data_IF_407489287452
#
_entry.id   IF_407489287452
#
_cell.length_a   1.000
_cell.length_b   1.000
_cell.length_c   1.000
_cell.angle_alpha   90.00
_cell.angle_beta   90.00
_cell.angle_gamma   90.00
#
_symmetry.space_group_name_H-M   'P 1'
#
loop_
_entity.id
_entity.type
_entity.pdbx_description
1 polymer ?
#
# COMPACT_ATOMS: atom_id res chain seq x y z
N UNK A 1 -25.53 -40.60 1.41
CA UNK A 1 -25.83 -38.97 2.13
C UNK A 1 -25.80 -38.11 0.71
N UNK A 2 -26.73 -37.03 0.21
CA UNK A 2 -26.52 -36.31 -0.64
C UNK A 2 -25.87 -34.85 -0.08
N UNK A 3 -24.89 -34.46 -1.01
CA UNK A 3 -24.05 -33.81 -0.70
C UNK A 3 -24.37 -32.38 0.00
N UNK A 4 -23.41 -31.86 0.71
CA UNK A 4 -24.63 -30.71 1.30
C UNK A 4 -24.52 -29.31 0.61
N UNK A 5 -25.93 -28.50 -0.10
CA UNK A 5 -25.61 -27.72 -0.65
C UNK A 5 -24.44 -26.37 -0.26
N UNK A 6 -23.49 -26.25 -1.37
CA UNK A 6 -22.92 -25.48 -1.52
C UNK A 6 -23.55 -23.66 -1.52
N UNK A 7 -22.49 -22.74 -1.59
CA UNK A 7 -22.74 -21.14 -1.89
C UNK A 7 -22.51 -21.06 -3.49
N UNK A 8 -21.82 -21.94 -4.19
CA UNK A 8 -21.92 -21.95 -5.15
C UNK A 8 -23.11 -22.23 -6.01
N UNK A 9 -23.55 -23.52 -5.48
CA UNK A 9 -24.92 -24.32 -6.25
C UNK A 9 -25.97 -23.17 -5.98
N UNK A 10 -26.09 -22.24 -4.57
CA UNK A 10 -26.56 -21.28 -4.39
C UNK A 10 -26.20 -20.04 -5.59
N UNK A 11 -25.56 -19.60 -5.85
CA UNK A 11 -25.04 -18.90 -7.18
C UNK A 11 -25.54 -19.17 -7.86
N UNK A 12 -25.25 -20.02 -8.23
CA UNK A 12 -26.06 -20.70 -9.71
C UNK A 12 -27.34 -20.35 -9.80
N UNK A 13 -28.07 -20.79 -8.97
CA UNK A 13 -29.37 -20.55 -8.71
C UNK A 13 -30.25 -19.25 -9.09
N UNK A 14 -28.95 -18.22 -7.77
CA UNK A 14 -29.35 -16.84 -7.78
C UNK A 14 -29.03 -15.93 -8.48
N UNK A 15 -27.86 -16.18 -9.67
CA UNK A 15 -27.05 -15.06 -10.64
C UNK A 15 -27.91 -14.23 -11.27
N UNK A 16 -28.82 -14.70 -12.03
CA UNK A 16 -29.87 -13.80 -12.59
C UNK A 16 -30.54 -12.58 -12.07
N UNK A 17 -30.21 -12.44 -10.33
CA UNK A 17 -30.93 -11.29 -9.57
C UNK A 17 -29.09 -10.33 -9.57
N UNK A 18 -28.34 -11.18 -9.79
CA UNK A 18 -27.61 -10.11 -9.74
C UNK A 18 -27.06 -9.34 -10.65
N UNK A 19 -26.29 -8.43 -11.57
CA UNK A 19 -25.80 -7.79 -12.60
C UNK A 19 -24.41 -8.23 -12.76
N UNK A 20 -23.37 -8.71 -11.83
CA UNK A 20 -22.37 -8.81 -12.03
C UNK A 20 -21.81 -10.27 -11.40
N UNK A 21 -21.25 -11.55 -12.03
CA UNK A 21 -20.88 -12.60 -11.58
C UNK A 21 -20.50 -12.97 -10.14
N UNK A 22 -21.21 -13.35 -9.34
CA UNK A 22 -21.24 -13.79 -7.96
C UNK A 22 -19.94 -14.30 -7.96
N UNK A 23 -19.08 -14.14 -6.69
CA UNK A 23 -17.91 -14.23 -6.42
C UNK A 23 -17.62 -14.86 -5.66
N UNK A 24 -17.97 -15.09 -4.01
CA UNK A 24 -18.02 -15.36 -2.96
C UNK A 24 -19.33 -14.69 -2.44
N UNK A 25 -19.33 -15.70 -0.87
CA UNK A 25 -20.77 -15.74 0.06
C UNK A 25 -20.19 -14.66 1.47
N UNK A 26 -21.05 -15.09 2.16
CA UNK A 26 -21.05 -14.71 3.49
C UNK A 26 -21.96 -16.01 4.65
N UNK A 27 -21.56 -16.66 5.21
CA UNK A 27 -21.91 -17.71 6.26
C UNK A 27 -22.12 -17.05 7.34
N UNK A 28 -23.06 -16.93 8.03
CA UNK A 28 -22.93 -16.11 9.05
C UNK A 28 -22.48 -15.02 9.29
N UNK A 29 -22.26 -13.77 8.87
CA UNK A 29 -21.80 -13.04 8.53
C UNK A 29 -20.28 -13.59 8.52
N UNK A 30 -19.60 -14.25 7.96
CA UNK A 30 -18.47 -14.70 7.83
C UNK A 30 -17.65 -15.22 6.34
N UNK A 31 -16.79 -14.11 5.94
CA UNK A 31 -16.94 -14.38 4.17
C UNK A 31 -16.26 -15.67 4.24
N UNK A 32 -16.77 -16.39 2.72
CA UNK A 32 -16.42 -17.89 2.37
C UNK A 32 -16.40 -17.72 1.11
N UNK A 33 -15.54 -18.50 0.38
CA UNK A 33 -15.43 -18.33 -1.20
C UNK A 33 -16.67 -19.62 -1.30
N UNK A 34 -16.94 -19.96 -2.59
CA UNK A 34 -18.52 -20.22 -3.24
C UNK A 34 -18.47 -22.07 -2.87
N UNK A 35 -17.18 -22.68 -2.85
CA UNK A 35 -17.01 -23.89 -2.52
C UNK A 35 -17.40 -24.21 -0.88
N UNK A 36 -17.84 -23.51 -0.16
CA UNK A 36 -18.44 -23.89 0.95
C UNK A 36 -19.51 -24.23 1.62
N UNK A 37 -19.71 -25.39 1.92
CA UNK A 37 -20.81 -25.63 2.46
C UNK A 37 -21.75 -25.27 3.23
N UNK A 38 -23.10 -24.62 2.97
CA UNK A 38 -24.05 -24.10 3.78
C UNK A 38 -24.17 -24.55 5.26
N UNK A 39 -24.70 -25.71 5.13
CA UNK A 39 -24.96 -26.35 6.75
C UNK A 39 -26.11 -25.74 7.33
N UNK A 40 -27.27 -24.91 6.61
CA UNK A 40 -28.67 -24.46 7.42
C UNK A 40 -28.28 -23.48 7.85
N UNK A 41 -27.00 -22.58 7.79
CA UNK A 41 -26.11 -21.36 8.03
C UNK A 41 -26.94 -20.39 6.66
N UNK A 42 -27.29 -19.05 7.86
CA UNK A 42 -27.47 -17.60 6.99
C UNK A 42 -26.75 -17.32 5.76
N UNK A 43 -27.06 -17.86 4.35
CA UNK A 43 -26.04 -17.40 3.24
C UNK A 43 -26.42 -15.97 2.68
N UNK A 44 -25.71 -14.98 2.65
CA UNK A 44 -25.71 -13.71 1.53
C UNK A 44 -24.41 -13.68 0.72
N UNK A 45 -24.96 -13.60 -0.66
CA UNK A 45 -23.90 -13.86 -2.08
C UNK A 45 -23.54 -12.46 -2.09
N UNK A 46 -22.55 -12.49 -2.66
CA UNK A 46 -21.58 -11.03 -3.28
C UNK A 46 -21.01 -11.27 -4.35
N UNK A 47 -21.79 -9.89 -5.17
CA UNK A 47 -21.17 -9.99 -7.07
C UNK A 47 -19.97 -9.34 -6.91
N UNK A 48 -19.05 -9.78 -8.44
CA UNK A 48 -18.15 -8.99 -8.31
C UNK A 48 -17.47 -7.10 -8.41
N UNK A 49 -18.79 -6.61 -8.61
CA UNK A 49 -18.55 -5.29 -8.48
C UNK A 49 -18.84 -4.68 -7.37
N UNK A 50 -18.39 -5.12 -6.14
CA UNK A 50 -18.32 -4.91 -4.84
C UNK A 50 -16.83 -4.92 -4.34
N UNK A 51 -16.48 -4.06 -3.54
CA UNK A 51 -15.10 -3.90 -2.74
C UNK A 51 -14.74 -5.40 -2.38
N UNK A 52 -15.32 -6.34 -1.61
CA UNK A 52 -14.89 -7.76 -1.59
C UNK A 52 -14.89 -8.48 -3.03
N UNK A 53 -15.96 -8.19 -3.42
CA UNK A 53 -15.66 -9.08 -4.55
C UNK A 53 -15.08 -8.82 -5.72
N UNK A 54 -14.24 -7.16 -6.12
CA UNK A 54 -12.87 -7.29 -6.38
C UNK A 54 -11.44 -7.24 -5.78
N UNK A 55 -11.59 -7.52 -4.22
CA UNK A 55 -10.66 -7.88 -3.21
C UNK A 55 -10.45 -9.56 -3.97
N UNK A 56 -11.57 -10.38 -4.16
CA UNK A 56 -11.67 -11.50 -4.43
C UNK A 56 -10.94 -11.71 -5.95
N UNK A 57 -11.14 -10.96 -6.84
CA UNK A 57 -10.49 -11.04 -8.20
C UNK A 57 -8.95 -10.99 -8.30
N UNK A 58 -8.71 -9.67 -7.12
CA UNK A 58 -7.31 -9.52 -7.63
C UNK A 58 -6.55 -10.20 -6.94
N UNK A 59 -6.99 -11.41 -5.43
CA UNK A 59 -6.52 -12.24 -4.98
C UNK A 59 -6.40 -13.55 -5.84
N UNK A 60 -7.32 -13.68 -6.20
CA UNK A 60 -7.28 -14.96 -7.81
C UNK A 60 -6.54 -14.55 -9.03
N UNK A 61 -6.03 -13.63 -9.67
CA UNK A 61 -4.93 -13.37 -10.90
C UNK A 61 -4.12 -12.96 -10.00
N UNK A 62 -3.52 -12.65 -9.04
CA UNK A 62 -2.39 -13.00 -8.10
C UNK A 62 -2.21 -14.20 -7.99
N UNK A 63 -2.77 -15.47 -7.93
CA UNK A 63 -2.80 -17.04 -8.13
C UNK A 63 -2.54 -17.10 -9.55
N UNK A 64 -3.17 -16.83 -10.50
CA UNK A 64 -2.91 -16.70 -11.83
C UNK A 64 -1.59 -16.93 -12.30
N UNK A 65 -1.02 -15.61 -11.86
CA UNK A 65 0.34 -15.41 -12.02
C UNK A 65 1.17 -16.14 -11.62
N UNK A 66 1.06 -16.32 -10.20
CA UNK A 66 1.80 -17.96 -9.51
C UNK A 66 2.01 -18.76 -10.60
N UNK A 67 0.56 -19.23 -10.87
CA UNK A 67 0.16 -20.90 -12.08
C UNK A 67 1.31 -20.43 -12.80
N UNK A 68 0.93 -19.51 -13.79
CA UNK A 68 1.16 -19.10 -15.34
C UNK A 68 3.47 -19.43 -14.99
N UNK A 69 3.74 -18.77 -13.52
CA UNK A 69 5.11 -18.14 -13.53
C UNK A 69 5.64 -19.64 -13.54
N UNK A 70 5.30 -20.21 -12.71
CA UNK A 70 5.15 -22.32 -12.15
C UNK A 70 5.42 -22.95 -13.30
N UNK A 71 4.51 -23.18 -14.52
CA UNK A 71 4.34 -23.80 -15.39
C UNK A 71 5.26 -23.22 -16.51
N UNK A 72 5.55 -22.39 -17.28
CA UNK A 72 6.84 -22.08 -17.28
C UNK A 72 8.62 -21.87 -16.92
N UNK A 73 8.13 -21.16 -15.69
CA UNK A 73 9.70 -21.79 -14.93
C UNK A 73 9.56 -22.12 -13.41
N UNK A 74 9.53 -23.73 -13.37
CA UNK A 74 9.78 -23.87 -11.98
C UNK A 74 10.24 -23.58 -10.80
N UNK A 75 11.02 -22.95 -11.14
CA UNK A 75 12.63 -22.88 -10.31
C UNK A 75 12.12 -21.84 -10.18
N UNK A 76 11.38 -20.39 -10.19
CA UNK A 76 11.07 -19.38 -10.19
C UNK A 76 9.76 -19.06 -9.37
N UNK A 77 10.04 -17.76 -8.14
CA UNK A 77 9.05 -17.48 -7.44
C UNK A 77 8.95 -16.14 -7.72
N UNK A 78 7.59 -16.08 -6.94
CA UNK A 78 6.89 -14.97 -7.35
C UNK A 78 6.54 -14.33 -6.02
N UNK A 79 6.63 -13.07 -5.91
CA UNK A 79 6.58 -12.38 -4.52
C UNK A 79 6.09 -11.28 -4.76
N UNK A 80 4.68 -11.42 -3.78
CA UNK A 80 3.96 -10.21 -3.81
C UNK A 80 4.15 -8.63 -3.12
N UNK A 81 4.47 -7.75 -3.40
CA UNK A 81 5.17 -6.71 -2.48
C UNK A 81 3.86 -5.57 -2.37
N UNK A 82 4.22 -4.44 -2.58
CA UNK A 82 3.00 -3.37 -2.46
C UNK A 82 2.21 -2.97 -3.59
N UNK A 83 1.43 -1.84 -3.76
CA UNK A 83 0.77 -1.36 -4.50
C UNK A 83 1.53 -0.29 -4.65
N UNK A 84 1.48 0.02 -6.33
CA UNK A 84 2.21 0.66 -6.91
C UNK A 84 1.32 0.99 -8.11
N UNK A 85 1.16 2.41 -8.24
CA UNK A 85 0.03 2.62 -9.41
C UNK A 85 -1.17 2.22 -9.45
N UNK A 86 -1.83 2.37 -8.54
CA UNK A 86 -3.09 0.73 -8.00
C UNK A 86 -2.74 -0.44 -8.62
N UNK A 87 -1.77 -0.52 -9.15
CA UNK A 87 -1.83 -2.46 -9.44
C UNK A 87 -0.78 -2.85 -8.40
N UNK A 88 -0.81 -4.14 -8.61
CA UNK A 88 -0.02 -5.00 -7.38
C UNK A 88 1.92 -4.96 -7.99
N UNK A 89 2.65 -4.50 -7.47
CA UNK A 89 4.33 -4.91 -7.41
C UNK A 89 4.38 -6.84 -7.54
N UNK A 90 4.60 -7.67 -8.39
CA UNK A 90 5.03 -8.47 -7.96
C UNK A 90 6.62 -9.34 -8.17
N UNK A 91 7.68 -9.02 -7.93
CA UNK A 91 9.10 -9.50 -8.05
C UNK A 91 8.99 -10.72 -8.47
N UNK A 92 9.58 -11.51 -9.50
CA UNK A 92 10.12 -12.25 -9.77
C UNK A 92 11.70 -13.01 -10.16
N UNK A 93 11.49 -14.00 -8.78
CA UNK A 93 13.25 -14.50 -8.81
C UNK A 93 13.68 -15.56 -9.39
N UNK A 94 14.32 -15.78 -9.91
CA UNK A 94 15.25 -17.10 -10.47
C UNK A 94 16.29 -17.06 -9.94
N UNK A 95 16.86 -18.13 -9.81
CA UNK A 95 18.59 -17.53 -9.69
C UNK A 95 19.25 -18.04 -11.49
N UNK A 96 18.31 -18.84 -11.70
CA UNK A 96 19.03 -19.11 -13.50
C UNK A 96 19.01 -17.52 -14.39
N UNK A 97 17.94 -16.75 -14.04
CA UNK A 97 18.02 -15.41 -14.98
C UNK A 97 17.23 -14.57 -14.64
N UNK A 98 17.40 -13.28 -14.98
CA UNK A 98 16.50 -11.99 -14.92
C UNK A 98 15.33 -11.64 -15.74
N UNK A 99 14.49 -11.11 -15.01
CA UNK A 99 13.39 -11.01 -15.55
C UNK A 99 13.39 -9.64 -16.59
N UNK A 100 12.61 -10.11 -18.20
CA UNK A 100 12.90 -8.81 -18.72
C UNK A 100 11.86 -9.13 -19.59
N UNK A 101 11.34 -7.86 -20.59
CA UNK A 101 10.17 -7.94 -21.18
C UNK A 101 9.69 -9.14 -22.50
N UNK A 102 10.58 -9.43 -22.58
CA UNK A 102 10.47 -11.05 -23.48
C UNK A 102 9.39 -11.81 -22.42
N UNK A 103 10.52 -12.25 -21.33
CA UNK A 103 9.46 -13.42 -20.36
C UNK A 103 8.65 -12.77 -20.03
N UNK A 104 8.32 -11.13 -19.45
CA UNK A 104 7.15 -10.55 -19.18
C UNK A 104 6.19 -10.89 -20.13
N UNK A 105 5.93 -11.02 -21.49
CA UNK A 105 5.15 -11.23 -22.11
C UNK A 105 4.52 -12.50 -22.10
N UNK A 106 5.84 -13.56 -22.37
CA UNK A 106 5.00 -14.77 -22.28
C UNK A 106 4.44 -15.35 -21.10
N UNK A 107 5.08 -14.66 -19.84
CA UNK A 107 3.99 -15.04 -18.24
C UNK A 107 2.70 -14.31 -19.00
N UNK A 108 2.77 -13.21 -19.56
CA UNK A 108 1.33 -12.42 -19.95
C UNK A 108 -0.10 -13.46 -20.73
N UNK A 109 1.21 -14.07 -21.81
CA UNK A 109 0.35 -15.22 -22.72
C UNK A 109 -0.48 -16.25 -21.97
N UNK A 110 0.51 -17.00 -21.28
CA UNK A 110 0.43 -17.91 -20.22
C UNK A 110 -0.87 -18.31 -19.65
N UNK A 111 -0.90 -16.64 -18.55
CA UNK A 111 -1.75 -16.51 -17.82
C UNK A 111 -3.39 -16.68 -18.72
N UNK A 112 -3.48 -15.64 -20.00
CA UNK A 112 -4.41 -15.42 -21.13
C UNK A 112 -4.66 -16.91 -21.43
N UNK A 113 -3.78 -18.03 -21.77
CA UNK A 113 -4.19 -18.69 -22.42
C UNK A 113 -4.98 -19.61 -21.16
N UNK A 114 -4.29 -19.87 -19.49
CA UNK A 114 -4.86 -20.24 -18.38
C UNK A 114 -5.95 -19.92 -18.60
N UNK A 115 -6.45 -18.59 -18.65
CA UNK A 115 -8.35 -18.12 -18.91
C UNK A 115 -9.18 -18.90 -19.40
N UNK A 116 -8.50 -18.40 -20.94
CA UNK A 116 -8.75 -19.18 -21.98
C UNK A 116 -9.46 -21.04 -21.74
N UNK A 117 -8.70 -21.42 -20.96
CA UNK A 117 -9.07 -23.03 -20.94
C UNK A 117 -10.00 -23.02 -19.50
N UNK A 118 -10.32 -22.00 -19.15
CA UNK A 118 -11.45 -21.87 -18.02
C UNK A 118 -10.84 -23.10 -17.00
N UNK A 119 -9.98 -23.28 -16.29
CA UNK A 119 -9.36 -23.99 -15.32
C UNK A 119 -10.48 -23.65 -13.84
N UNK A 120 -10.98 -25.33 -13.70
CA UNK A 120 -11.60 -25.21 -12.33
C UNK A 120 -10.22 -24.38 -10.98
N UNK A 121 -10.25 -23.57 -10.17
CA UNK A 121 -9.79 -23.06 -8.83
C UNK A 121 -10.39 -23.93 -7.90
N UNK A 122 -9.98 -25.04 -7.62
CA UNK A 122 -10.56 -26.01 -6.41
C UNK A 122 -9.92 -25.77 -4.88
N UNK A 123 -10.47 -25.73 -4.01
CA UNK A 123 -10.46 -25.47 -2.47
C UNK A 123 -10.53 -26.77 -1.73
N UNK A 124 -9.11 -27.09 -1.40
CA UNK A 124 -8.67 -28.73 -0.28
C UNK A 124 -8.60 -28.05 0.39
N UNK A 125 -9.20 -29.16 1.59
CA UNK A 125 -9.25 -28.51 3.11
C UNK A 125 -8.44 -30.09 3.15
N UNK A 126 -7.22 -29.71 4.43
CA UNK A 126 -6.23 -30.76 4.41
C UNK A 126 -5.38 -30.53 5.74
N UNK A 127 -5.33 -31.70 6.21
CA UNK A 127 -4.77 -31.74 8.11
C UNK A 127 -3.73 -30.72 7.87
N UNK A 128 -3.33 -29.88 8.51
CA UNK A 128 -2.09 -29.10 8.70
C UNK A 128 -0.77 -29.42 8.63
N UNK A 129 -0.70 -30.62 9.19
CA UNK A 129 0.61 -31.77 8.96
C UNK A 129 1.34 -31.94 7.44
N UNK A 130 0.04 -32.11 6.65
CA UNK A 130 -0.11 -32.21 5.17
C UNK A 130 0.50 -31.10 4.43
N UNK A 131 -0.23 -29.88 4.85
CA UNK A 131 0.18 -28.55 4.13
C UNK A 131 1.63 -27.99 3.95
N UNK A 132 1.93 -28.70 5.68
CA UNK A 132 3.36 -28.27 5.85
C UNK A 132 4.45 -29.14 4.87
N UNK A 133 4.06 -30.73 5.11
CA UNK A 133 4.95 -31.72 4.00
C UNK A 133 5.06 -30.77 2.85
N UNK A 134 3.84 -30.29 1.64
CA UNK A 134 3.48 -30.27 0.66
C UNK A 134 4.35 -28.41 0.76
N UNK A 135 3.93 -27.81 1.25
CA UNK A 135 4.82 -26.81 0.79
C UNK A 135 6.48 -26.57 1.45
N UNK A 136 7.02 -27.50 1.80
CA UNK A 136 8.24 -27.95 2.07
C UNK A 136 8.58 -28.46 0.67
N UNK A 137 7.83 -29.72 0.37
CA UNK A 137 8.27 -30.19 -0.74
C UNK A 137 8.67 -29.20 -2.54
N UNK A 138 7.83 -28.67 -2.42
CA UNK A 138 7.51 -27.28 -2.94
C UNK A 138 8.66 -26.10 -2.90
N UNK A 139 9.86 -26.22 -1.62
CA UNK A 139 10.79 -25.15 -1.40
C UNK A 139 9.91 -24.17 -1.18
N UNK A 140 8.84 -23.89 -0.16
CA UNK A 140 8.37 -22.37 0.06
C UNK A 140 8.65 -22.38 1.80
N UNK A 141 9.54 -22.42 2.30
CA UNK A 141 9.78 -22.87 3.65
C UNK A 141 8.99 -21.79 4.61
N UNK A 142 8.69 -20.50 3.82
CA UNK A 142 8.06 -19.41 4.87
C UNK A 142 7.20 -19.54 4.62
N UNK A 143 6.65 -20.47 4.24
CA UNK A 143 5.19 -20.79 4.17
C UNK A 143 5.32 -21.80 5.00
N UNK A 144 5.84 -23.19 4.61
CA UNK A 144 5.91 -23.90 5.51
C UNK A 144 5.58 -23.86 7.17
N UNK A 145 6.34 -22.70 7.58
CA UNK A 145 6.51 -22.33 9.28
C UNK A 145 5.12 -21.60 9.53
N UNK A 146 4.83 -20.59 8.53
CA UNK A 146 3.40 -19.77 8.91
C UNK A 146 2.68 -20.80 9.13
N UNK A 147 2.01 -21.90 8.34
CA UNK A 147 1.44 -22.69 8.17
C UNK A 147 1.62 -23.87 9.46
N UNK A 148 2.50 -23.96 9.26
CA UNK A 148 2.81 -25.07 10.93
C UNK A 148 2.67 -23.80 12.53
N UNK A 149 1.91 -22.73 12.42
CA UNK A 149 2.15 -21.91 13.38
C UNK A 149 0.52 -21.67 13.62
N UNK A 150 -0.13 -21.82 12.67
CA UNK A 150 -1.45 -22.10 12.68
C UNK A 150 -2.35 -22.49 13.42
N UNK A 151 -2.86 -22.42 14.24
CA UNK A 151 -4.10 -22.55 15.50
C UNK A 151 -5.13 -23.83 14.83
N UNK A 152 -5.71 -23.61 13.87
CA UNK A 152 -6.47 -24.74 13.28
C UNK A 152 -5.65 -26.04 12.78
N UNK A 153 -6.18 -27.11 12.97
CA UNK A 153 -5.32 -28.25 12.59
C UNK A 153 -6.29 -28.63 11.27
N UNK A 154 -7.19 -28.11 10.18
CA UNK A 154 -7.39 -28.14 9.68
C UNK A 154 -7.28 -26.51 8.59
N UNK A 155 -6.49 -26.91 7.36
CA UNK A 155 -6.19 -25.85 6.54
C UNK A 155 -6.59 -25.67 5.28
N UNK A 156 -7.04 -24.91 4.71
CA UNK A 156 -7.72 -24.65 2.86
C UNK A 156 -6.39 -24.67 1.71
N UNK A 157 -6.08 -24.72 1.10
CA UNK A 157 -5.33 -24.83 -0.39
C UNK A 157 -6.10 -24.87 -1.35
N UNK A 158 -5.73 -23.85 -2.21
CA UNK A 158 -6.18 -23.84 -3.21
C UNK A 158 -5.26 -24.30 -4.38
N UNK A 159 -6.11 -25.45 -5.41
CA UNK A 159 -5.28 -25.94 -6.30
C UNK A 159 -6.27 -25.08 -7.82
N UNK A 160 -5.15 -24.82 -8.62
CA UNK A 160 -5.31 -24.76 -9.92
C UNK A 160 -4.52 -25.41 -10.97
N UNK A 161 -4.82 -26.07 -12.01
CA UNK A 161 -3.77 -27.52 -12.50
C UNK A 161 -3.22 -28.25 -11.45
N UNK A 162 -1.57 -27.86 -12.07
CA UNK A 162 -0.68 -28.57 -11.17
C UNK A 162 -0.01 -27.72 -9.73
N UNK A 163 -0.16 -26.06 -9.55
CA UNK A 163 -0.19 -25.38 -8.82
C UNK A 163 -0.59 -25.61 -7.41
N UNK A 164 -0.46 -25.76 -6.54
CA UNK A 164 -1.19 -25.65 -5.20
C UNK A 164 -0.59 -24.65 -3.71
N UNK A 165 -1.26 -23.76 -3.49
CA UNK A 165 -1.00 -22.71 -2.49
C UNK A 165 -1.84 -22.21 -1.44
N UNK A 166 -1.79 -21.71 -0.78
CA UNK A 166 -2.62 -21.41 0.90
C UNK A 166 -2.23 -19.47 0.56
N UNK A 167 -3.88 -19.05 0.80
CA UNK A 167 -4.18 -17.83 0.57
C UNK A 167 -5.30 -17.71 1.59
N UNK A 168 -5.15 -15.87 2.20
CA UNK A 168 -6.00 -15.71 2.77
C UNK A 168 -7.43 -15.15 1.99
N UNK A 169 -8.30 -16.00 2.43
CA UNK A 169 -9.59 -15.39 1.98
C UNK A 169 -10.51 -16.25 0.79
N UNK A 170 -11.51 -15.55 -0.02
CA UNK A 170 -12.39 -16.32 -1.16
C UNK A 170 -11.22 -16.28 -2.01
N UNK A 171 -11.40 -16.87 -3.44
CA UNK A 171 -11.16 -17.21 -4.35
C UNK A 171 -12.21 -17.05 -5.21
N UNK A 172 -12.24 -17.16 -6.62
CA UNK A 172 -12.97 -17.53 -7.83
C UNK A 172 -13.05 -18.51 -7.89
N UNK A 173 -14.44 -19.20 -8.35
CA UNK A 173 -14.94 -21.00 -8.80
C UNK A 173 -13.36 -21.13 -9.98
N UNK A 174 -13.21 -20.69 -10.76
CA UNK A 174 -12.68 -20.60 -12.23
C UNK A 174 -11.79 -19.27 -13.05
N UNK A 175 -10.46 -19.39 -13.61
CA UNK A 175 -10.01 -18.80 -14.19
C UNK A 175 -10.90 -17.98 -15.51
N UNK A 176 -11.36 -18.81 -16.28
CA UNK A 176 -12.37 -17.91 -17.00
C UNK A 176 -12.98 -16.71 -16.61
N UNK A 177 -13.27 -16.18 -15.21
CA UNK A 177 -13.76 -15.08 -14.87
C UNK A 177 -12.87 -14.21 -14.82
N UNK A 178 -11.02 -14.41 -14.51
CA UNK A 178 -9.87 -13.54 -14.76
C UNK A 178 -9.63 -12.73 -15.97
N UNK A 179 -10.56 -12.45 -16.81
CA UNK A 179 -10.00 -11.93 -18.28
C UNK A 179 -9.72 -10.38 -18.14
N UNK A 180 -9.54 -9.52 -16.97
CA UNK A 180 -9.29 -8.22 -16.74
C UNK A 180 -8.42 -8.17 -15.80
N UNK A 181 -7.24 -7.98 -16.76
CA UNK A 181 -5.51 -7.72 -16.15
C UNK A 181 -4.68 -7.54 -17.29
N UNK A 182 -3.49 -6.76 -16.47
CA UNK A 182 -2.47 -6.07 -17.38
C UNK A 182 -1.07 -6.79 -16.68
N UNK A 183 -0.28 -6.88 -17.07
CA UNK A 183 1.02 -7.62 -16.81
C UNK A 183 2.29 -6.66 -17.37
N UNK A 184 2.60 -5.58 -16.79
CA UNK A 184 3.69 -4.80 -17.03
C UNK A 184 5.08 -5.41 -16.84
N UNK A 185 6.36 -4.82 -17.30
CA UNK A 185 7.43 -4.93 -16.91
C UNK A 185 7.95 -3.61 -15.90
N UNK A 186 8.40 -4.09 -14.87
CA UNK A 186 9.09 -3.07 -14.29
C UNK A 186 10.07 -3.61 -13.12
N UNK A 187 11.49 -3.06 -13.64
CA UNK A 187 12.50 -3.97 -13.06
C UNK A 187 13.09 -3.82 -11.58
N UNK A 188 12.88 -5.07 -11.27
CA UNK A 188 13.13 -6.38 -11.01
C UNK A 188 11.53 -7.47 -11.27
N UNK A 189 10.83 -6.90 -11.45
CA UNK A 189 9.72 -8.03 -11.39
C UNK A 189 8.67 -7.10 -12.59
N UNK A 190 7.15 -7.37 -11.63
CA UNK A 190 6.17 -6.94 -13.03
C UNK A 190 5.40 -5.96 -12.30
N UNK A 191 4.39 -4.82 -12.76
CA UNK A 191 3.06 -5.00 -11.91
C UNK A 191 1.87 -5.08 -12.86
N UNK A 192 1.30 -6.03 -11.91
CA UNK A 192 0.02 -6.68 -11.98
C UNK A 192 -1.39 -5.77 -11.80
N UNK A 193 -1.66 -5.26 -13.01
CA UNK A 193 -2.61 -4.21 -12.79
C UNK A 193 -4.13 -4.65 -13.36
N UNK A 194 -5.24 -4.53 -12.45
CA UNK A 194 -6.15 -5.48 -11.78
C UNK A 194 -7.81 -4.19 -11.96
N UNK A 195 -8.58 -4.41 -12.62
CA UNK A 195 -10.02 -3.51 -11.99
C UNK A 195 -10.18 -3.40 -10.44
N UNK A 196 -10.82 -2.18 -9.99
CA UNK A 196 -11.39 -2.28 -8.79
C UNK A 196 -12.57 -1.44 -9.00
N UNK A 197 -13.57 -1.07 -7.69
CA UNK A 197 -14.91 -0.43 -7.87
C UNK A 197 -14.80 0.96 -8.22
N UNK A 198 -13.21 1.66 -8.11
CA UNK A 198 -13.58 2.83 -8.98
C UNK A 198 -13.24 2.51 -10.63
N UNK A 199 -13.46 1.86 -11.37
CA UNK A 199 -13.16 1.95 -12.64
C UNK A 199 -13.78 0.99 -13.36
N UNK A 200 -15.27 0.42 -12.71
CA UNK A 200 -16.41 -0.41 -13.54
C UNK A 200 -16.12 -1.27 -14.32
N UNK A 201 -15.03 -2.01 -13.55
CA UNK A 201 -14.60 -3.38 -14.09
C UNK A 201 -13.45 -3.03 -15.37
N UNK A 202 -12.89 -1.50 -15.88
CA UNK A 202 -11.75 -1.55 -16.55
C UNK A 202 -10.59 -1.78 -15.65
N UNK A 203 -9.23 -2.28 -16.59
CA UNK A 203 -7.94 -1.87 -16.36
C UNK A 203 -7.30 -0.78 -16.61
N UNK A 204 -7.34 -0.03 -15.21
CA UNK A 204 -6.75 1.24 -15.69
C UNK A 204 -5.57 1.54 -16.24
N UNK A 205 -5.32 2.15 -17.10
CA UNK A 205 -3.78 2.60 -17.49
C UNK A 205 -2.36 2.42 -17.14
N UNK A 206 -1.66 2.43 -17.91
CA UNK A 206 -0.36 2.23 -16.95
C UNK A 206 0.22 3.48 -17.38
N UNK A 207 0.91 3.85 -16.22
CA UNK A 207 1.32 5.63 -15.64
C UNK A 207 3.16 4.89 -15.46
N UNK A 208 4.16 5.81 -16.05
CA UNK A 208 5.24 5.77 -15.62
C UNK A 208 5.59 5.60 -14.60
N UNK A 209 6.40 5.12 -13.61
CA UNK A 209 6.87 5.77 -12.24
C UNK A 209 8.16 6.09 -12.04
N UNK A 210 9.61 6.67 -13.11
CA UNK A 210 10.76 6.49 -12.82
C UNK A 210 11.71 6.49 -11.58
N UNK A 211 10.82 6.75 -10.64
CA UNK A 211 10.93 6.32 -9.09
C UNK A 211 10.88 5.18 -8.73
N UNK A 212 9.57 4.76 -9.34
CA UNK A 212 9.42 3.21 -8.44
C UNK A 212 10.61 1.89 -8.00
N UNK A 213 11.31 2.01 -8.83
CA UNK A 213 12.81 1.12 -9.04
C UNK A 213 13.42 1.63 -7.73
N UNK A 214 13.95 2.43 -7.79
CA UNK A 214 14.59 2.86 -6.75
C UNK A 214 13.90 2.91 -5.61
N UNK A 215 12.86 3.33 -5.34
CA UNK A 215 12.21 3.09 -3.83
C UNK A 215 11.52 1.02 -3.41
N UNK A 216 11.84 0.42 -4.79
CA UNK A 216 11.84 -0.98 -4.62
C UNK A 216 12.98 -1.27 -4.21
N UNK A 217 14.13 -1.08 -4.79
CA UNK A 217 15.45 -1.36 -4.38
C UNK A 217 15.75 -1.40 -2.86
N UNK A 218 15.46 0.07 -2.58
CA UNK A 218 15.73 0.50 -1.05
C UNK A 218 14.88 -0.39 -0.36
N UNK A 219 13.34 -0.68 -0.53
CA UNK A 219 13.04 -1.51 0.51
C UNK A 219 13.52 -2.63 0.11
N UNK A 220 13.92 -3.85 -0.63
CA UNK A 220 14.62 -4.97 -0.87
C UNK A 220 15.43 -5.13 0.11
N UNK A 221 16.45 -4.27 0.19
CA UNK A 221 17.51 -3.69 0.86
C UNK A 221 17.42 -3.97 2.02
N UNK A 222 16.72 -2.77 2.72
CA UNK A 222 16.22 -2.45 3.99
C UNK A 222 15.40 -3.82 4.57
N UNK A 223 14.83 -4.77 3.67
CA UNK A 223 14.36 -5.84 4.34
C UNK A 223 15.14 -7.01 4.54
N UNK A 224 16.23 -7.20 3.81
CA UNK A 224 17.27 -7.42 3.70
C UNK A 224 17.94 -7.33 5.44
N UNK A 225 18.55 -6.22 5.25
CA UNK A 225 19.29 -5.72 6.67
C UNK A 225 18.78 -6.20 7.88
N UNK A 226 17.42 -6.07 8.10
CA UNK A 226 16.39 -6.89 8.87
C UNK A 226 16.21 -7.74 8.87
N UNK A 227 16.85 -8.77 8.02
CA UNK A 227 16.37 -9.76 8.31
C UNK A 227 14.77 -10.50 8.49
N UNK A 228 13.92 -9.90 8.13
CA UNK A 228 12.68 -10.01 9.24
C UNK A 228 11.92 -9.82 7.43
N UNK A 229 11.30 -10.50 6.87
CA UNK A 229 10.76 -10.38 5.49
C UNK A 229 9.31 -10.56 5.71
N UNK A 230 9.08 -11.95 6.36
CA UNK A 230 7.67 -12.14 6.82
C UNK A 230 7.37 -12.22 8.62
N UNK A 231 6.11 -12.48 8.58
CA UNK A 231 5.46 -12.47 9.92
C UNK A 231 5.53 -13.53 10.64
N UNK A 232 6.35 -14.38 10.15
CA UNK A 232 7.30 -16.02 11.17
C UNK A 232 8.53 -15.57 11.67
N UNK A 233 9.26 -14.18 10.79
CA UNK A 233 10.22 -13.94 11.42
C UNK A 233 10.29 -13.16 12.66
N UNK A 234 9.15 -11.90 12.39
CA UNK A 234 8.72 -11.35 13.32
C UNK A 234 8.41 -11.68 14.84
N UNK A 235 7.27 -13.12 14.26
CA UNK A 235 6.94 -13.75 15.82
C UNK A 235 8.60 -14.52 16.08
N UNK A 236 9.59 -14.88 15.34
CA UNK A 236 10.54 -15.59 15.83
C UNK A 236 10.89 -14.35 16.66
N UNK A 237 12.23 -13.27 15.90
CA UNK A 237 12.38 -12.07 17.05
C UNK A 237 11.99 -12.24 18.05
N UNK A 238 10.54 -12.01 18.21
CA UNK A 238 9.79 -11.72 19.26
C UNK A 238 9.71 -12.60 20.81
N UNK A 239 9.88 -13.99 20.33
CA UNK A 239 9.95 -14.80 21.10
C UNK A 239 11.33 -15.42 21.71
N UNK A 240 12.44 -14.97 20.87
CA UNK A 240 13.86 -15.05 21.09
C UNK A 240 14.67 -13.88 22.01
N UNK A 241 13.25 -12.51 21.62
CA UNK A 241 13.84 -11.40 22.88
C UNK A 241 15.13 -10.03 21.80
N UNK A 242 14.70 -10.66 20.61
CA UNK A 242 15.53 -9.89 19.70
C UNK A 242 14.82 -8.60 18.75
N UNK A 243 13.61 -8.34 19.04
CA UNK A 243 12.75 -7.44 18.80
C UNK A 243 13.67 -5.79 18.87
N UNK A 244 13.94 -5.79 19.93
CA UNK A 244 15.08 -4.27 20.61
C UNK A 244 16.18 -4.02 19.76
N UNK A 245 16.61 -4.87 18.29
CA UNK A 245 17.86 -5.11 17.61
C UNK A 245 17.17 -5.03 16.39
N UNK A 246 15.90 -4.62 16.15
CA UNK A 246 15.50 -4.68 14.52
C UNK A 246 14.58 -3.36 14.82
N UNK A 247 14.25 -3.06 15.96
CA UNK A 247 13.80 -1.44 16.19
C UNK A 247 15.09 -0.89 15.76
N UNK A 248 16.35 -0.78 16.00
CA UNK A 248 17.35 -0.13 16.38
C UNK A 248 17.86 0.00 15.29
N UNK A 249 18.21 -0.85 14.36
CA UNK A 249 18.36 -1.26 12.45
C UNK A 249 17.30 -0.13 12.42
N UNK A 250 16.61 -0.57 12.09
CA UNK A 250 15.31 0.19 11.45
C UNK A 250 15.23 1.06 11.35
N UNK A 251 15.53 2.51 13.23
CA UNK A 251 15.82 3.61 13.16
C UNK A 251 16.68 4.14 12.44
N UNK A 252 18.06 3.63 12.85
CA UNK A 252 19.09 4.02 12.10
C UNK A 252 19.38 3.65 10.46
N UNK A 253 18.47 3.05 9.78
CA UNK A 253 18.42 3.13 8.52
C UNK A 253 17.91 4.22 7.77
N UNK A 254 16.10 4.60 8.65
CA UNK A 254 15.74 5.66 8.47
C UNK A 254 16.61 7.14 8.94
N UNK A 255 17.02 7.18 10.63
CA UNK A 255 17.62 8.56 10.01
C UNK A 255 19.14 8.69 9.42
N UNK A 256 19.60 7.46 8.46
CA UNK A 256 21.05 7.76 7.86
C UNK A 256 20.29 8.37 6.64
N UNK A 257 18.77 7.73 5.81
CA UNK A 257 18.42 8.38 5.12
C UNK A 257 17.98 9.62 5.09
N UNK A 258 17.25 10.38 6.32
CA UNK A 258 17.20 11.26 6.47
C UNK A 258 18.28 12.88 6.47
N UNK A 259 19.54 11.83 6.89
CA UNK A 259 20.29 12.40 7.08
C UNK A 259 21.29 13.46 5.75
N UNK A 260 20.91 12.25 4.83
CA UNK A 260 21.36 12.34 3.22
C UNK A 260 20.43 13.04 2.65
N UNK A 261 19.26 13.22 2.72
CA UNK A 261 18.54 14.09 2.38
C UNK A 261 19.01 15.27 2.84
N UNK A 262 18.99 15.65 4.41
CA UNK A 262 19.56 17.10 5.16
C UNK A 262 20.54 17.71 3.90
N UNK A 263 22.17 16.75 3.90
CA UNK A 263 22.90 17.48 3.32
C UNK A 263 22.83 17.26 1.77
N UNK A 264 22.08 16.66 0.85
CA UNK A 264 21.38 17.22 -0.15
C UNK A 264 20.77 18.55 -0.28
N UNK A 265 20.06 18.79 0.53
CA UNK A 265 19.49 20.25 1.06
C UNK A 265 20.20 21.37 1.55
N UNK A 266 21.05 20.71 2.22
CA UNK A 266 22.22 21.37 2.78
C UNK A 266 23.01 22.37 1.74
N UNK A 267 23.94 21.60 0.92
CA UNK A 267 24.57 21.55 -0.33
C UNK A 267 24.38 22.34 -1.33
N UNK A 268 22.38 22.65 -1.79
CA UNK A 268 21.96 23.71 -2.40
C UNK A 268 20.96 24.75 -1.73
N UNK A 269 21.42 25.21 -0.70
CA UNK A 269 20.23 26.19 0.57
C UNK A 269 20.29 27.06 -0.35
N UNK A 270 21.35 27.52 -0.81
CA UNK A 270 21.42 29.39 -1.88
C UNK A 270 19.64 29.55 -2.96
N UNK A 271 19.66 27.68 -3.39
CA UNK A 271 17.94 27.71 -4.67
C UNK A 271 17.23 27.12 -3.53
N UNK A 272 17.58 25.83 -3.03
CA UNK A 272 16.14 25.11 -2.57
C UNK A 272 15.60 25.63 -1.01
N UNK A 273 15.13 26.78 -1.19
CA UNK A 273 14.17 27.25 0.08
C UNK A 273 13.14 26.44 0.61
N UNK A 274 12.27 26.11 -0.17
CA UNK A 274 11.26 25.29 0.01
C UNK A 274 10.78 24.12 0.09
N UNK A 275 10.74 23.36 1.68
CA UNK A 275 10.91 22.06 1.69
C UNK A 275 9.43 21.27 1.66
N UNK A 276 9.01 20.49 0.55
CA UNK A 276 7.31 20.68 0.56
C UNK A 276 7.45 18.74 0.98
N UNK A 277 6.73 18.64 1.92
CA UNK A 277 6.84 17.20 2.82
C UNK A 277 4.67 16.46 2.08
N UNK A 278 4.71 15.93 1.79
CA UNK A 278 3.47 15.32 1.74
C UNK A 278 3.58 13.74 1.98
N UNK A 279 2.44 12.80 1.93
CA UNK A 279 2.02 11.44 3.02
C UNK A 279 0.65 11.47 3.28
N UNK A 280 -0.05 9.87 2.81
CA UNK A 280 -1.37 10.14 2.95
C UNK A 280 -1.46 10.27 4.82
N UNK A 281 -2.47 10.22 5.40
CA UNK A 281 -2.72 9.90 6.71
C UNK A 281 -1.90 9.09 7.74
N UNK A 282 -1.32 9.42 8.55
CA UNK A 282 -0.42 7.90 9.49
C UNK A 282 0.67 7.80 8.66
N UNK A 283 0.86 8.32 7.71
CA UNK A 283 2.47 8.51 7.20
C UNK A 283 3.64 8.52 8.11
N UNK A 284 3.79 9.39 8.99
CA UNK A 284 4.68 10.12 9.76
C UNK A 284 5.18 10.72 8.86
N UNK A 285 4.76 11.84 8.34
CA UNK A 285 4.92 13.73 7.94
C UNK A 285 5.52 14.53 9.08
N UNK A 286 4.46 14.40 9.65
CA UNK A 286 4.87 15.44 10.95
C UNK A 286 6.49 15.24 11.96
N UNK A 287 6.52 13.73 12.25
CA UNK A 287 7.31 13.09 12.62
C UNK A 287 9.00 13.19 11.67
N UNK A 288 8.65 13.08 10.32
CA UNK A 288 9.98 13.02 9.52
C UNK A 288 10.19 14.31 8.98
N UNK A 289 9.51 15.60 9.19
CA UNK A 289 9.50 17.08 9.29
C UNK A 289 10.30 17.56 10.42
N UNK A 290 10.01 16.84 11.58
CA UNK A 290 10.76 16.96 12.72
C UNK A 290 12.30 16.77 13.03
N UNK A 291 12.27 15.57 12.50
CA UNK A 291 13.47 14.57 12.49
C UNK A 291 14.69 15.36 11.27
N UNK A 292 13.74 15.68 9.86
CA UNK A 292 14.61 16.36 8.80
C UNK A 292 15.17 17.54 8.74
N UNK A 293 14.34 18.73 10.06
CA UNK A 293 14.70 19.73 10.81
C UNK A 293 15.92 19.81 11.70
N UNK A 294 15.84 18.45 12.41
CA UNK A 294 16.95 18.20 14.01
C UNK A 294 17.73 18.40 12.74
N UNK A 295 18.00 17.08 11.21
CA UNK A 295 19.18 16.85 10.71
C UNK A 295 19.60 17.92 9.40
N UNK A 296 19.08 18.94 9.35
CA UNK A 296 19.31 20.46 8.57
C UNK A 296 19.85 21.16 9.96
N UNK A 297 20.10 21.10 11.33
CA UNK A 297 20.77 22.07 12.12
C UNK A 297 21.70 21.58 12.23
N UNK A 298 22.09 20.14 11.81
CA UNK A 298 23.70 19.53 12.04
C UNK A 298 24.05 19.85 11.11
N UNK A 299 23.89 20.18 10.14
CA UNK A 299 24.56 21.17 8.61
C UNK A 299 24.61 22.21 8.92
N UNK A 300 24.22 23.35 9.81
CA UNK A 300 24.68 24.39 10.22
C UNK A 300 23.32 25.13 9.87
N UNK A 301 22.16 24.48 9.34
CA UNK A 301 20.79 25.96 8.65
C UNK A 301 19.76 25.52 10.28
N UNK A 302 19.42 26.85 10.10
CA UNK A 302 17.58 27.12 11.32
C UNK A 302 16.77 26.91 10.08
N UNK A 303 16.25 25.86 9.76
CA UNK A 303 14.15 25.74 9.20
C UNK A 303 13.81 25.85 10.23
N UNK A 304 12.26 26.46 9.66
CA UNK A 304 11.03 26.36 10.33
C UNK A 304 10.67 25.59 9.79
N UNK A 305 9.37 24.94 10.60
CA UNK A 305 8.14 24.52 9.72
C UNK A 305 7.00 25.17 10.20
N UNK A 306 6.01 24.43 9.10
CA UNK A 306 4.60 25.05 8.97
C UNK A 306 4.06 24.08 8.67
N UNK A 307 2.56 23.81 9.71
CA UNK A 307 1.69 22.96 8.63
C UNK A 307 0.94 23.70 7.70
N UNK A 308 0.34 22.59 6.91
CA UNK A 308 -0.75 23.04 5.65
C UNK A 308 -1.78 23.09 6.43
N UNK A 309 -2.25 22.55 7.69
CA UNK A 309 -3.68 22.28 8.30
C UNK A 309 -4.23 23.44 8.89
N UNK A 310 -3.02 24.74 9.66
CA UNK A 310 -2.58 26.16 9.72
C UNK A 310 -3.59 26.96 8.79
N UNK A 311 -3.48 26.25 7.17
CA UNK A 311 -3.81 27.42 6.44
C UNK A 311 -5.30 26.77 5.82
N UNK A 312 -5.78 26.01 6.61
CA UNK A 312 -7.46 25.56 6.66
C UNK A 312 -8.62 26.94 6.28
N UNK A 313 -9.09 26.80 5.44
CA UNK A 313 -10.41 28.32 5.37
C UNK A 313 -11.17 27.62 6.77
N UNK A 314 -11.99 28.67 7.22
CA UNK A 314 -12.62 28.49 8.29
C UNK A 314 -13.88 27.44 7.91
N UNK A 315 -14.45 26.77 9.13
CA UNK A 315 -15.12 25.65 8.58
C UNK A 315 -16.53 25.48 7.66
N UNK A 316 -16.81 27.11 8.03
CA UNK A 316 -18.19 27.71 7.04
C UNK A 316 -17.40 27.74 5.08
N UNK A 317 -16.44 28.33 5.20
CA UNK A 317 -15.67 28.54 3.73
C UNK A 317 -15.45 27.46 3.41
N UNK A 318 -15.10 26.05 3.77
CA UNK A 318 -14.55 25.03 3.76
C UNK A 318 -15.75 23.91 2.47
N UNK A 319 -15.14 23.76 1.15
CA UNK A 319 -16.26 23.23 0.17
C UNK A 319 -16.42 21.77 1.18
N UNK A 320 -18.03 21.56 0.61
CA UNK A 320 -18.87 20.45 0.63
C UNK A 320 -18.76 18.93 -0.40
N UNK A 321 -18.51 17.96 -0.04
CA UNK A 321 -18.74 16.95 -0.32
C UNK A 321 -20.49 16.59 -0.55
N UNK A 322 -20.54 15.91 -1.92
CA UNK A 322 -22.25 15.45 -2.63
C UNK A 322 -23.29 15.40 -1.33
N UNK A 323 -22.37 14.81 -0.05
CA UNK A 323 -23.22 13.68 1.23
C UNK A 323 -23.23 15.20 2.04
N UNK A 324 -23.14 16.52 2.05
CA UNK A 324 -23.44 17.39 2.78
C UNK A 324 -21.84 17.60 3.79
N UNK A 325 -21.04 16.63 4.15
CA UNK A 325 -19.93 16.87 4.58
C UNK A 325 -18.70 17.70 4.05
N UNK A 326 -17.92 18.50 4.98
CA UNK A 326 -17.28 18.90 4.53
C UNK A 326 -15.94 18.44 3.96
N UNK A 327 -15.69 18.94 3.14
CA UNK A 327 -14.34 18.39 2.35
C UNK A 327 -12.85 18.66 2.32
N UNK A 328 -12.24 18.55 3.70
CA UNK A 328 -10.94 18.78 4.14
C UNK A 328 -9.97 18.37 3.19
N UNK A 329 -9.76 17.39 2.43
CA UNK A 329 -8.83 16.51 1.46
C UNK A 329 -9.02 17.00 0.34
N UNK A 330 -9.93 18.32 -0.26
CA UNK A 330 -9.67 18.87 -1.70
C UNK A 330 -8.16 20.08 -1.17
N UNK A 331 -8.25 20.58 -2.18
CA UNK A 331 -7.06 22.16 -2.18
C UNK A 331 -8.09 22.72 -2.06
N UNK A 332 -9.22 23.11 -2.10
CA UNK A 332 -9.73 24.35 -1.84
C UNK A 332 -9.85 24.87 -0.44
N UNK A 333 -9.73 23.48 0.59
CA UNK A 333 -10.03 23.52 1.37
C UNK A 333 -9.17 24.62 2.15
N UNK A 334 -8.20 25.16 1.70
CA UNK A 334 -6.45 25.28 1.79
C UNK A 334 -7.25 27.09 1.52
N UNK A 335 -6.57 27.76 2.19
CA UNK A 335 -6.20 29.21 1.96
C UNK A 335 -5.00 29.47 1.16
N UNK A 336 -4.74 28.78 -0.31
CA UNK A 336 -3.59 29.03 -1.53
C UNK A 336 -3.29 30.17 -1.55
N UNK A 337 -4.04 31.13 -1.54
CA UNK A 337 -3.51 32.40 -2.02
C UNK A 337 -2.86 33.36 -0.54
N UNK A 338 -3.17 33.06 0.94
CA UNK A 338 -2.80 33.83 1.64
C UNK A 338 -1.51 32.54 2.01
N UNK A 339 -1.17 31.42 1.62
CA UNK A 339 -0.35 30.50 1.49
C UNK A 339 1.05 31.11 1.10
N UNK A 340 0.69 31.22 -0.36
CA UNK A 340 1.70 31.98 -1.47
C UNK A 340 2.25 33.14 -1.09
N UNK A 341 1.51 34.13 -0.91
CA UNK A 341 1.78 35.08 0.06
C UNK A 341 2.77 35.44 1.25
N UNK A 342 2.35 34.63 2.38
CA UNK A 342 3.31 33.82 3.17
C UNK A 342 4.47 33.66 2.94
N UNK A 343 4.41 32.56 2.10
CA UNK A 343 5.48 31.42 1.48
C UNK A 343 6.36 33.15 1.03
N UNK A 344 6.39 33.65 0.17
CA UNK A 344 6.87 34.88 -0.69
C UNK A 344 7.61 35.86 0.12
N UNK A 345 6.80 36.42 1.08
CA UNK A 345 7.64 36.86 1.99
C UNK A 345 8.38 36.69 2.99
N UNK A 346 8.47 35.00 3.56
CA UNK A 346 9.03 34.88 4.48
C UNK A 346 10.48 34.42 3.32
N UNK A 347 10.74 34.11 2.22
CA UNK A 347 11.61 33.66 1.30
C UNK A 347 12.32 35.06 0.85
N UNK A 348 11.57 36.29 0.99
CA UNK A 348 11.63 37.74 0.62
C UNK A 348 12.81 38.07 2.32
N UNK A 349 12.84 37.16 3.36
CA UNK A 349 13.21 37.44 4.51
C UNK A 349 12.11 38.71 5.53
N UNK A 350 10.97 38.69 5.22
CA UNK A 350 9.77 39.63 5.45
C UNK A 350 9.39 38.76 6.63
N UNK A 351 9.03 39.80 7.86
CA UNK A 351 8.27 39.14 9.11
C UNK A 351 7.18 38.79 8.88
N UNK A 352 6.08 37.70 9.31
CA UNK A 352 4.50 37.26 8.60
C UNK A 352 4.03 36.11 10.21
N UNK A 353 2.90 37.25 10.23
CA UNK A 353 2.12 36.36 11.22
C UNK A 353 1.68 35.09 10.45
N UNK A 354 1.77 33.71 11.51
CA UNK A 354 1.36 32.85 10.50
C UNK A 354 -0.12 32.63 10.94
N UNK A 355 -1.32 31.89 10.31
CA UNK A 355 -2.09 31.56 11.17
C UNK A 355 -2.13 29.95 11.66
N UNK A 356 -3.36 29.74 13.08
CA UNK A 356 -3.76 28.76 13.64
C UNK A 356 -4.81 28.55 12.97
N UNK A 357 -4.94 27.07 12.63
CA UNK A 357 -6.59 26.60 12.50
C UNK A 357 -6.41 25.73 13.62
N UNK A 358 -7.65 26.05 14.32
CA UNK A 358 -8.09 26.06 15.60
C UNK A 358 -9.41 24.84 15.15
N UNK A 359 -9.06 23.43 15.02
CA UNK A 359 -10.22 22.37 14.91
C UNK A 359 -11.32 22.00 15.74
N UNK A 360 -11.49 22.57 16.82
CA UNK A 360 -12.46 22.57 17.53
C UNK A 360 -13.57 23.67 17.49
N UNK A 361 -12.87 24.86 17.11
CA UNK A 361 -13.61 25.83 16.85
C UNK A 361 -14.27 26.32 15.30
N UNK A 362 -13.70 25.72 14.59
CA UNK A 362 -12.96 25.51 13.25
C UNK A 362 -12.85 27.00 12.56
N UNK A 363 -12.20 27.54 12.99
CA UNK A 363 -12.22 29.03 12.72
C UNK A 363 -10.09 29.36 12.79
N UNK A 364 -9.42 29.83 12.07
CA UNK A 364 -8.44 30.57 12.13
C UNK A 364 -8.22 31.22 12.55
N UNK A 365 -6.96 31.21 13.82
CA UNK A 365 -6.87 32.53 14.52
C UNK A 365 -5.26 32.95 14.28
N UNK A 366 -4.99 34.28 14.89
CA UNK A 366 -3.99 34.94 14.77
C UNK A 366 -3.33 35.50 15.71
N UNK A 367 -2.22 35.24 15.98
CA UNK A 367 -1.60 35.17 17.30
C UNK A 367 -0.42 35.67 17.09
N UNK A 368 -0.14 37.36 17.93
CA UNK A 368 1.37 38.26 17.73
C UNK A 368 2.56 37.01 18.12
N UNK A 369 2.46 36.01 18.77
CA UNK A 369 3.44 34.96 19.53
C UNK A 369 3.99 33.79 17.82
N UNK A 370 2.63 34.03 17.09
CA UNK A 370 3.05 33.12 15.84
C UNK A 370 4.00 33.89 14.71
N UNK A 371 4.35 35.19 14.83
CA UNK A 371 5.19 35.85 14.00
C UNK A 371 6.78 35.75 13.92
N UNK A 372 7.12 35.32 12.72
CA UNK A 372 8.73 34.88 12.22
C UNK A 372 8.92 35.30 11.43
N UNK A 373 10.01 35.12 11.14
CA UNK A 373 10.84 35.74 9.85
C UNK A 373 11.95 34.32 9.43
N UNK A 374 12.76 34.26 8.25
CA UNK A 374 13.69 33.47 8.03
C UNK A 374 14.60 34.33 7.69
N UNK A 375 15.93 33.62 7.53
CA UNK A 375 17.16 34.42 7.26
C UNK A 375 17.36 34.01 5.42
N UNK A 376 17.94 34.70 4.97
CA UNK A 376 18.76 34.11 3.60
C UNK A 376 19.11 33.02 3.90
N UNK A 377 18.77 32.24 2.58
CA UNK A 377 19.60 30.56 2.61
C UNK A 377 18.88 29.25 3.45
N UNK A 378 17.93 30.25 4.35
CA UNK A 378 17.84 29.12 5.26
C UNK A 378 15.91 28.43 4.81
N UNK A 379 15.74 27.27 4.72
CA UNK A 379 14.87 26.61 3.82
C UNK A 379 13.51 26.81 5.23
N UNK A 380 12.55 26.74 4.55
CA UNK A 380 11.07 26.97 5.29
C UNK A 380 10.64 24.99 4.86
N UNK A 381 10.33 24.08 5.96
CA UNK A 381 9.34 23.12 5.93
C UNK A 381 8.44 22.95 6.09
N UNK A 382 7.59 22.57 4.93
CA UNK A 382 6.18 22.63 4.85
C UNK A 382 5.76 21.06 4.96
N UNK A 383 4.60 20.94 5.92
CA UNK A 383 3.71 19.19 5.74
C UNK A 383 2.61 19.59 5.81
N UNK A 384 2.46 18.73 4.93
CA UNK A 384 0.67 18.40 4.90
C UNK A 384 0.40 17.43 3.48
N UNK A 385 -0.85 17.12 3.41
CA UNK A 385 -1.47 16.19 1.96
C UNK A 385 -1.54 16.76 0.90
N UNK A 386 -1.50 18.17 0.50
CA UNK A 386 -1.37 18.59 -0.46
C UNK A 386 -0.16 19.62 -0.92
N UNK A 387 1.65 18.89 -0.16
CA UNK A 387 2.19 19.71 0.04
C UNK A 387 3.36 19.38 -1.63
N UNK A 388 2.69 18.15 -1.98
CA UNK A 388 3.38 18.08 -3.62
C UNK A 388 2.59 18.52 -4.66
N UNK A 389 1.34 19.43 -4.39
CA UNK A 389 0.52 19.59 -5.83
C UNK A 389 0.99 21.23 -5.78
N UNK A 390 1.02 21.04 -7.27
CA UNK A 390 2.14 22.34 -8.23
C UNK A 390 1.24 23.47 -7.80
N UNK A 391 -0.34 23.53 -7.57
CA UNK A 391 -1.31 24.21 -6.99
C UNK A 391 -1.09 24.90 -6.18
N UNK A 392 -0.55 24.21 -4.77
CA UNK A 392 -0.39 24.81 -3.84
C UNK A 392 0.32 26.11 -4.21
N UNK A 393 1.55 25.59 -4.88
CA UNK A 393 3.01 26.76 -4.32
C UNK A 393 2.72 27.12 -5.99
N UNK A 394 2.15 27.54 -6.77
CA UNK A 394 2.34 28.09 -7.89
C UNK A 394 3.06 29.05 -8.24
N UNK A 395 3.32 30.09 -6.92
CA UNK A 395 3.90 31.52 -7.51
C UNK A 395 5.32 31.42 -7.02
N UNK A 396 6.06 29.70 -6.25
CA UNK A 396 7.01 29.62 -5.98
C UNK A 396 7.84 29.12 -7.56
N UNK A 397 8.86 29.46 -7.90
CA UNK A 397 9.54 28.72 -8.89
C UNK A 397 10.29 27.24 -8.32
N UNK A 398 10.15 26.28 -9.67
CA UNK A 398 10.13 24.56 -9.14
C UNK A 398 11.79 24.72 -8.72
N UNK A 399 12.87 25.45 -9.45
CA UNK A 399 14.39 25.22 -9.15
C UNK A 399 14.32 25.42 -6.91
N UNK A 400 12.91 26.13 -6.58
CA UNK A 400 13.24 26.87 -5.24
C UNK A 400 12.47 25.41 -4.46
N UNK A 401 12.13 24.56 -5.09
CA UNK A 401 11.32 23.37 -4.32
C UNK A 401 11.99 22.39 -4.11
N UNK A 402 12.30 21.73 -2.97
CA UNK A 402 12.36 19.99 -2.76
C UNK A 402 11.22 19.49 -2.15
N UNK A 403 11.19 18.05 -2.93
CA UNK A 403 9.65 17.86 -2.72
C UNK A 403 10.05 16.41 -1.95
N UNK A 404 9.51 15.46 -1.10
CA UNK A 404 9.48 14.79 -0.34
C UNK A 404 7.59 14.04 -0.04
N UNK A 405 7.77 12.82 -0.47
CA UNK A 405 6.80 11.74 -0.28
C UNK A 405 7.33 10.99 0.61
N UNK A 406 6.53 11.04 1.76
CA UNK A 406 6.82 9.95 3.16
C UNK A 406 5.74 9.26 3.10
N UNK A 407 6.16 7.99 2.57
CA UNK A 407 5.13 6.11 2.56
C UNK A 407 5.34 5.52 3.30
N UNK A 408 4.56 5.23 4.60
CA UNK A 408 4.24 4.35 5.32
C UNK A 408 4.40 2.72 4.50
N UNK A 409 5.16 2.56 3.24
CA UNK A 409 5.43 1.04 2.30
C UNK A 409 5.09 0.01 3.88
N UNK A 410 4.57 -0.95 3.41
CA UNK A 410 4.76 -2.19 4.31
C UNK A 410 5.56 -3.03 3.68
N UNK A 411 6.62 -3.83 4.55
CA UNK A 411 7.95 -4.21 3.95
C UNK A 411 7.52 -5.55 4.53
N UNK A 412 6.37 -5.93 5.51
CA UNK A 412 6.07 -7.04 6.19
C UNK A 412 5.16 -7.79 5.51
N UNK A 413 5.31 -9.02 5.23
CA UNK A 413 4.10 -9.80 4.09
C UNK A 413 4.03 -10.86 5.54
N UNK A 414 2.78 -11.73 4.75
CA UNK A 414 2.62 -12.86 5.64
C UNK A 414 3.66 -14.30 5.41
N UNK A 415 3.81 -14.08 4.18
CA UNK A 415 4.34 -15.09 3.30
C UNK A 415 4.52 -14.19 1.89
N UNK A 416 5.53 -15.06 0.85
CA UNK A 416 5.44 -14.42 -0.24
C UNK A 416 4.40 -13.86 -1.28
N UNK A 417 3.17 -14.40 -1.14
CA UNK A 417 1.92 -14.92 -1.59
C UNK A 417 0.50 -13.63 -1.07
N UNK A 418 1.12 -13.82 0.63
CA UNK A 418 0.41 -13.00 1.43
C UNK A 418 0.44 -11.62 2.06
N UNK A 419 0.29 -11.25 1.37
CA UNK A 419 0.63 -9.79 1.79
C UNK A 419 -0.19 -8.87 2.65
N UNK A 420 0.10 -8.37 4.04
CA UNK A 420 -0.30 -6.85 4.19
C UNK A 420 -0.64 -5.22 3.62
N UNK A 421 -1.51 -5.16 2.74
CA UNK A 421 -1.63 -3.87 2.64
C UNK A 421 -1.41 -2.66 3.29
N UNK A 422 -0.78 -1.84 2.72
CA UNK A 422 -0.44 -0.42 3.42
C UNK A 422 -1.32 0.42 3.89
N UNK A 423 -2.62 -0.03 3.21
CA UNK A 423 -3.89 0.88 3.95
C UNK A 423 -3.99 0.55 5.14
N UNK A 424 -3.67 -0.85 5.96
CA UNK A 424 -4.19 -2.14 6.45
C UNK A 424 -3.16 -1.41 8.10
N UNK A 425 -1.80 -1.15 6.85
CA UNK A 425 -0.95 -1.13 8.10
C UNK A 425 -0.72 0.47 8.42
N UNK A 426 -1.19 1.10 8.04
CA UNK A 426 -1.85 2.79 8.26
C UNK A 426 -3.00 3.58 8.82
N UNK A 427 -3.54 2.26 8.53
CA UNK A 427 -4.43 2.11 9.58
C UNK A 427 -4.53 1.24 11.18
N UNK A 428 -3.80 0.70 11.21
CA UNK A 428 -3.34 -0.48 12.65
C UNK A 428 -2.49 1.22 13.23
N UNK A 429 -1.29 1.81 12.40
CA UNK A 429 -0.53 2.87 13.10
C UNK A 429 -1.91 4.09 13.95
N UNK A 430 -3.00 4.39 13.03
CA UNK A 430 -3.64 5.45 13.11
C UNK A 430 -4.20 4.69 15.04
N UNK A 431 -4.74 3.93 15.00
CA UNK A 431 -5.29 2.87 16.00
C UNK A 431 -4.43 3.10 17.34
N UNK A 432 -3.20 2.52 16.98
CA UNK A 432 -2.35 2.47 17.78
C UNK A 432 -1.88 4.19 18.42
N UNK A 433 -1.91 5.25 17.75
CA UNK A 433 -1.46 6.58 17.68
C UNK A 433 -2.48 7.43 18.74
N UNK A 434 -3.83 6.70 18.50
CA UNK A 434 -4.94 7.46 18.85
C UNK A 434 -4.98 6.94 19.93
N UNK A 435 -5.09 5.79 20.55
CA UNK A 435 -5.20 5.20 21.51
C UNK A 435 -4.14 5.35 22.79
N UNK A 436 -3.04 5.87 22.40
CA UNK A 436 -1.85 6.04 23.03
C UNK A 436 -1.60 7.47 23.23
N UNK A 437 -2.07 8.41 22.48
CA UNK A 437 -2.05 10.19 22.74
C UNK A 437 -3.20 10.80 22.35
N UNK A 438 -4.25 10.68 21.97
CA UNK A 438 -5.49 10.92 21.97
C UNK A 438 -6.70 10.47 22.92
#
# INVERSE_FOLDING_TARGET
MTEPKTLLDLAGEEQAKYQTPIVMGKLDHVWHDLQTPIRGRQAELIELDTEPGWRTYRRSVLFLLVTAVQELYPEAQVIAQFTANKGLFCEIHSSAWTLNLERTQAIAAQMRKIVAEDRPIVKKTCPREEAVALFTAHKQPAKAKLVAELAQDMVSIYQCGGTEDYFYGAMVPHTGLLDRFALDYEAPGVLLRTPDVLTHGEVRAYVPQPKLSHVLSESEEWARILDCQYVSDLNRLNRTGQMGEVIRVSEALQEKHIAQIAEHIAGHHDALRLVLIAGPSSSGKTSFAQRLRIQLRTNGLHPISISLDDYFKNRIDTPRLPNGEYDYECLEALDVAQFNQDMLALMAGKSVMLPLYNFLTGEREWHEERTISVAAGEPIIIEGIHGLNEKLTEAVPRANKYKIYVSALNQLNIDAHNRIPTTLARLMRRLVRDYQFR
#
